data_IF_181782204958
#
_entry.id   IF_181782204958
#
_cell.length_a   1.000
_cell.length_b   1.000
_cell.length_c   1.000
_cell.angle_alpha   90.00
_cell.angle_beta   90.00
_cell.angle_gamma   90.00
#
_symmetry.space_group_name_H-M   'P 1'
#
loop_
_entity.id
_entity.type
_entity.pdbx_description
1 polymer ?
#
# COMPACT_ATOMS: atom_id res chain seq x y z
N UNK A 1 -17.22 9.38 -10.21
CA UNK A 1 -16.97 8.19 -11.69
C UNK A 1 -18.58 8.64 -12.06
N UNK A 2 -18.50 8.53 -13.45
CA UNK A 2 -20.14 8.51 -13.97
C UNK A 2 -19.93 7.39 -14.84
N UNK A 3 -20.63 6.14 -15.07
CA UNK A 3 -20.99 5.02 -15.75
C UNK A 3 -21.92 5.38 -16.79
N UNK A 4 -22.01 5.40 -18.12
CA UNK A 4 -23.13 5.63 -18.56
C UNK A 4 -23.87 4.50 -19.17
N UNK A 5 -23.49 3.37 -19.20
CA UNK A 5 -24.14 2.20 -20.17
C UNK A 5 -23.69 1.11 -19.08
N UNK A 6 -24.13 -0.14 -19.33
CA UNK A 6 -23.49 -1.58 -18.72
C UNK A 6 -22.24 -1.82 -19.41
N UNK A 7 -21.80 -2.48 -18.42
CA UNK A 7 -20.22 -3.33 -18.82
C UNK A 7 -19.08 -3.19 -17.83
N UNK A 8 -17.97 -3.19 -17.65
CA UNK A 8 -17.24 -3.39 -16.93
C UNK A 8 -15.76 -2.05 -16.98
N UNK A 9 -15.97 -1.54 -15.89
CA UNK A 9 -14.82 -0.26 -16.35
C UNK A 9 -14.18 -0.29 -15.29
N UNK A 10 -12.59 0.06 -15.72
CA UNK A 10 -11.65 0.21 -14.95
C UNK A 10 -10.98 1.77 -14.47
N UNK A 11 -10.98 1.90 -13.19
CA UNK A 11 -10.50 3.33 -12.78
C UNK A 11 -8.61 3.04 -12.78
N UNK A 12 -8.11 4.27 -13.94
CA UNK A 12 -6.82 3.73 -14.13
C UNK A 12 -5.62 4.60 -12.76
N UNK A 13 -6.64 5.10 -12.19
CA UNK A 13 -6.04 6.24 -11.16
C UNK A 13 -5.71 4.84 -9.64
N UNK A 14 -6.91 4.26 -9.47
CA UNK A 14 -6.97 3.47 -8.02
C UNK A 14 -7.67 2.09 -8.65
N UNK A 15 -6.64 1.19 -9.67
CA UNK A 15 -7.08 0.11 -10.14
C UNK A 15 -8.81 -0.64 -10.24
N UNK A 16 -9.59 -0.24 -9.20
CA UNK A 16 -10.61 -0.43 -9.01
C UNK A 16 -11.35 -0.71 -10.23
N UNK A 17 -12.22 -1.95 -10.45
CA UNK A 17 -13.10 -2.66 -11.84
C UNK A 17 -14.31 -2.18 -11.00
N UNK A 18 -15.42 -1.62 -12.10
CA UNK A 18 -16.89 -2.17 -11.69
C UNK A 18 -17.61 -2.51 -12.99
N UNK A 19 -18.14 -3.65 -12.64
CA UNK A 19 -19.20 -4.42 -13.32
C UNK A 19 -20.77 -3.77 -12.73
N UNK A 20 -21.23 -3.09 -14.05
CA UNK A 20 -22.52 -2.68 -13.96
C UNK A 20 -23.67 -2.98 -14.81
N UNK A 21 -25.14 -3.12 -14.66
CA UNK A 21 -25.94 -3.23 -15.36
C UNK A 21 -26.92 -2.18 -16.20
N UNK A 22 -26.59 -1.10 -15.80
CA UNK A 22 -26.82 0.33 -16.36
C UNK A 22 -25.79 1.47 -16.36
N UNK A 23 -26.44 2.85 -16.45
CA UNK A 23 -26.19 3.78 -15.97
C UNK A 23 -25.51 4.55 -14.40
N UNK A 24 -24.95 4.31 -13.86
CA UNK A 24 -24.74 4.72 -12.38
C UNK A 24 -23.68 6.05 -12.14
N UNK A 25 -23.50 6.47 -11.06
CA UNK A 25 -23.03 7.95 -10.28
C UNK A 25 -22.21 6.87 -9.11
N UNK A 26 -21.15 6.73 -9.45
CA UNK A 26 -19.99 6.07 -8.20
C UNK A 26 -19.19 6.82 -7.80
N UNK A 27 -19.32 7.24 -6.42
CA UNK A 27 -18.32 8.10 -5.31
C UNK A 27 -17.75 7.26 -4.84
N UNK A 28 -16.09 7.45 -4.29
CA UNK A 28 -15.64 6.70 -3.75
C UNK A 28 -14.67 7.42 -2.99
N UNK A 29 -13.80 6.74 -1.73
CA UNK A 29 -12.48 7.18 -1.44
C UNK A 29 -11.58 6.13 -0.82
N UNK A 30 -10.67 6.75 -1.14
CA UNK A 30 -9.24 5.66 -0.12
C UNK A 30 -9.59 5.51 1.51
N UNK A 31 -9.90 4.70 2.07
CA UNK A 31 -9.73 4.89 3.80
C UNK A 31 -8.62 4.20 4.46
N UNK A 32 -8.24 4.26 5.05
CA UNK A 32 -7.05 4.45 6.45
C UNK A 32 -7.34 2.32 7.06
N UNK A 33 -6.84 1.89 6.44
CA UNK A 33 -6.56 0.73 7.41
C UNK A 33 -6.58 0.27 9.27
N UNK A 34 -6.04 1.49 9.56
CA UNK A 34 -5.44 1.39 11.13
C UNK A 34 -6.66 1.91 11.91
N UNK A 35 -7.84 2.16 10.99
CA UNK A 35 -9.02 2.77 11.90
C UNK A 35 -10.08 1.11 12.16
N UNK A 36 -9.22 0.58 11.28
CA UNK A 36 -10.69 -0.98 10.75
C UNK A 36 -9.54 -2.27 11.47
N UNK A 37 -8.00 -1.70 12.05
CA UNK A 37 -7.20 -2.93 11.94
C UNK A 37 -7.86 -3.96 13.14
N UNK A 38 -8.41 -3.78 14.01
CA UNK A 38 -9.14 -4.85 14.89
C UNK A 38 -10.51 -5.66 14.44
N UNK A 39 -10.89 -5.45 13.31
CA UNK A 39 -11.51 -6.20 12.57
C UNK A 39 -10.59 -7.41 11.63
N UNK A 40 -9.13 -7.01 11.40
CA UNK A 40 -8.31 -8.02 10.42
C UNK A 40 -7.42 -8.63 11.78
N UNK A 41 -8.21 -9.79 12.12
CA UNK A 41 -7.33 -11.23 13.30
C UNK A 41 -6.76 -12.36 12.15
N UNK A 42 -6.02 -12.54 12.82
CA UNK A 42 -5.07 -14.02 12.26
C UNK A 42 -6.22 -14.45 11.98
N UNK A 43 -6.50 -15.52 10.72
CA UNK A 43 -4.78 -15.62 9.81
C UNK A 43 -5.35 -14.44 9.04
N UNK A 44 -6.35 -13.40 8.95
CA UNK A 44 -5.75 -12.46 7.88
C UNK A 44 -5.59 -11.64 8.03
N UNK A 45 -4.93 -10.87 6.93
CA UNK A 45 -4.01 -10.00 6.61
C UNK A 45 -4.85 -9.08 5.92
N UNK A 46 -4.20 -7.61 5.49
CA UNK A 46 -4.69 -6.83 4.18
C UNK A 46 -4.12 -7.32 3.16
N UNK A 47 -5.15 -7.42 1.83
CA UNK A 47 -4.95 -7.83 0.50
C UNK A 47 -4.34 -6.76 0.00
N UNK A 48 -5.03 -5.55 -0.07
CA UNK A 48 -4.97 -4.37 -0.76
C UNK A 48 -5.72 -3.15 0.12
N UNK A 49 -5.91 -2.37 -1.09
CA UNK A 49 -6.42 -1.09 -0.33
C UNK A 49 -7.65 -0.81 -0.17
N UNK A 50 -8.17 -0.21 1.39
CA UNK A 50 -9.79 0.12 1.58
C UNK A 50 -10.19 1.16 0.82
N UNK A 51 -11.68 0.60 1.01
CA UNK A 51 -12.51 1.98 -0.37
C UNK A 51 -13.63 2.20 0.43
N UNK A 52 -13.98 3.60 0.81
CA UNK A 52 -15.43 3.74 1.23
C UNK A 52 -16.00 4.11 -0.29
N UNK A 53 -16.91 3.05 -0.70
CA UNK A 53 -17.73 3.05 -1.62
C UNK A 53 -18.96 3.21 -1.93
N UNK A 54 -19.85 4.24 -2.72
CA UNK A 54 -21.44 4.59 -2.58
C UNK A 54 -21.61 4.77 -4.04
N UNK A 55 -22.91 4.59 -4.19
CA UNK A 55 -23.73 4.84 -5.52
C UNK A 55 -24.81 5.01 -5.70
N UNK A 56 -25.82 5.67 -6.64
CA UNK A 56 -26.97 6.41 -6.98
C UNK A 56 -27.77 4.96 -7.06
N UNK A 57 -27.45 4.26 -7.15
CA UNK A 57 -27.89 2.56 -7.94
C UNK A 57 -27.57 1.31 -7.56
N UNK A 58 -27.12 1.12 -5.99
CA UNK A 58 -26.34 -0.22 -5.68
C UNK A 58 -26.99 -1.50 -6.42
N UNK A 59 -28.12 -1.65 -6.80
CA UNK A 59 -29.03 -2.55 -7.29
C UNK A 59 -28.05 -2.97 -8.79
N UNK A 60 -27.95 -1.43 -9.86
CA UNK A 60 -27.42 -1.49 -11.15
C UNK A 60 -25.71 -2.06 -10.61
N UNK A 61 -24.93 -2.07 -9.65
CA UNK A 61 -23.24 -2.29 -9.60
C UNK A 61 -23.45 -3.53 -9.00
N UNK A 62 -22.69 -4.74 -9.84
CA UNK A 62 -23.35 -6.28 -9.64
C UNK A 62 -21.57 -6.22 -8.87
N UNK A 63 -20.90 -6.57 -9.38
CA UNK A 63 -19.48 -6.76 -9.09
C UNK A 63 -18.61 -5.37 -8.70
N UNK A 64 -17.48 -5.32 -7.99
CA UNK A 64 -16.29 -4.38 -7.98
C UNK A 64 -15.13 -5.45 -7.45
N UNK A 65 -14.24 -5.42 -8.71
CA UNK A 65 -12.59 -5.48 -8.14
C UNK A 65 -12.07 -4.87 -7.80
N UNK A 66 -11.22 -5.34 -6.65
CA UNK A 66 -10.10 -4.72 -5.93
C UNK A 66 -9.09 -4.73 -6.05
N UNK A 67 -8.13 -4.16 -6.70
CA UNK A 67 -6.39 -4.69 -6.86
C UNK A 67 -6.14 -4.64 -5.20
N UNK A 68 -5.63 -5.80 -5.94
CA UNK A 68 -4.86 -6.40 -4.24
C UNK A 68 -2.83 -5.81 -3.88
N UNK A 69 -1.89 -5.67 -2.80
CA UNK A 69 -0.75 -4.98 -3.18
C UNK A 69 -0.08 -6.51 -3.67
N UNK A 70 -0.21 -7.80 -3.61
CA UNK A 70 0.96 -8.68 -3.32
C UNK A 70 1.16 -9.27 -4.75
N UNK A 71 2.66 -9.49 -4.86
CA UNK A 71 3.22 -9.96 -6.18
C UNK A 71 2.89 -11.46 -5.80
N UNK A 72 1.79 -11.85 -6.57
CA UNK A 72 1.47 -13.69 -6.55
C UNK A 72 2.69 -14.58 -7.53
N UNK A 73 2.73 -15.17 -7.61
CA UNK A 73 3.06 -16.42 -8.68
C UNK A 73 2.36 -17.63 -9.30
N UNK A 74 2.77 -17.83 -10.17
CA UNK A 74 1.58 -18.70 -10.80
C UNK A 74 1.56 -20.36 -9.89
N UNK A 75 3.24 -19.96 -9.72
CA UNK A 75 2.95 -21.55 -9.00
C UNK A 75 2.44 -21.67 -7.40
N UNK A 76 1.99 -20.42 -6.71
CA UNK A 76 1.60 -20.48 -5.12
C UNK A 76 0.00 -19.63 -5.01
N UNK A 77 -0.39 -19.82 -6.60
CA UNK A 77 -1.67 -19.30 -6.17
C UNK A 77 -3.04 -20.27 -5.39
N UNK A 78 -2.64 -21.90 -5.46
CA UNK A 78 -3.85 -22.56 -5.11
C UNK A 78 -3.48 -22.10 -3.32
N UNK A 79 -2.50 -21.96 -2.81
CA UNK A 79 -2.98 -21.68 -1.46
C UNK A 79 -3.46 -20.53 -1.04
N UNK A 80 -3.60 -19.59 -1.11
CA UNK A 80 -3.81 -18.27 -0.96
C UNK A 80 -6.15 -17.98 -0.97
N UNK A 81 -6.38 -17.81 0.39
CA UNK A 81 -7.93 -17.69 -0.04
C UNK A 81 -8.16 -15.93 0.05
N UNK A 82 -8.47 -15.53 -1.04
CA UNK A 82 -8.87 -14.01 -0.98
C UNK A 82 -10.36 -13.97 -0.58
N UNK A 83 -10.78 -12.63 0.25
CA UNK A 83 -11.98 -12.46 0.65
C UNK A 83 -12.01 -11.00 0.88
N UNK A 84 -13.23 -10.75 1.32
CA UNK A 84 -13.55 -9.13 1.49
C UNK A 84 -13.83 -8.86 3.11
N UNK A 85 -13.35 -8.11 3.37
CA UNK A 85 -13.53 -7.18 4.75
C UNK A 85 -14.53 -6.20 4.03
N UNK A 86 -16.17 -6.27 4.79
CA UNK A 86 -17.21 -5.61 4.58
C UNK A 86 -17.85 -4.87 5.75
N UNK A 87 -17.59 -3.61 5.84
CA UNK A 87 -18.47 -2.68 7.45
C UNK A 87 -19.73 -2.63 7.06
N UNK A 88 -20.89 -3.37 7.55
CA UNK A 88 -21.83 -3.31 7.48
C UNK A 88 -22.54 -2.09 8.62
N UNK A 89 -23.98 -1.79 8.53
CA UNK A 89 -24.52 -0.91 9.56
C UNK A 89 -25.25 -2.10 10.73
N UNK A 90 -24.68 -3.28 10.56
CA UNK A 90 -24.88 -4.09 11.07
C UNK A 90 -23.73 -4.83 12.02
N UNK A 91 -22.31 -4.49 11.73
CA UNK A 91 -21.13 -4.73 11.94
C UNK A 91 -20.54 -5.26 11.10
N UNK A 92 -19.03 -5.47 11.05
CA UNK A 92 -17.94 -6.09 10.06
C UNK A 92 -18.15 -7.44 9.94
N UNK A 93 -18.29 -8.37 8.79
CA UNK A 93 -18.31 -9.40 8.33
C UNK A 93 -17.19 -9.19 7.37
N UNK A 94 -16.53 -10.65 6.95
CA UNK A 94 -15.61 -10.83 5.88
C UNK A 94 -15.81 -11.84 4.97
N UNK A 95 -16.65 -11.38 3.49
CA UNK A 95 -17.37 -12.13 2.59
C UNK A 95 -16.50 -12.85 1.48
N UNK A 96 -17.06 -14.09 1.34
CA UNK A 96 -16.34 -14.97 -0.10
C UNK A 96 -15.79 -13.72 -1.26
N UNK A 97 -14.55 -14.21 -1.62
CA UNK A 97 -14.79 -13.14 -2.99
C UNK A 97 -15.62 -14.18 -3.93
N UNK A 98 -15.99 -13.81 -5.32
CA UNK A 98 -16.16 -14.43 -6.19
C UNK A 98 -15.19 -15.23 -6.97
N UNK A 99 -14.24 -14.01 -7.22
CA UNK A 99 -13.30 -15.07 -8.21
C UNK A 99 -11.76 -14.45 -7.76
N UNK A 100 -10.51 -14.60 -7.69
CA UNK A 100 -9.56 -13.44 -8.13
C UNK A 100 -8.08 -13.67 -9.21
N UNK A 101 -7.88 -12.71 -9.82
CA UNK A 101 -6.18 -12.87 -10.85
C UNK A 101 -5.09 -12.82 -10.12
N UNK A 102 -3.80 -12.86 -11.01
CA UNK A 102 -2.48 -12.08 -10.45
C UNK A 102 -3.17 -10.65 -9.56
N UNK A 103 -3.75 -9.42 -10.54
CA UNK A 103 -3.63 -8.11 -9.14
C UNK A 103 -5.11 -7.98 -9.13
N UNK A 104 -6.01 -8.69 -9.23
CA UNK A 104 -7.45 -8.38 -8.72
C UNK A 104 -8.51 -9.33 -8.06
N UNK A 105 -8.87 -8.76 -6.57
CA UNK A 105 -9.95 -9.89 -6.35
C UNK A 105 -11.27 -8.96 -6.86
N UNK A 106 -12.20 -10.38 -7.46
CA UNK A 106 -13.90 -10.06 -7.88
C UNK A 106 -14.60 -10.37 -6.41
N UNK A 107 -15.79 -9.32 -6.14
CA UNK A 107 -16.65 -9.56 -4.88
C UNK A 107 -17.86 -8.44 -5.45
N UNK A 108 -19.16 -10.30 -5.11
CA UNK A 108 -20.07 -9.52 -5.66
C UNK A 108 -20.95 -8.18 -4.56
N UNK A 109 -21.32 -7.53 -4.99
CA UNK A 109 -21.76 -6.34 -4.02
C UNK A 109 -23.30 -6.62 -3.80
N UNK A 110 -23.14 -6.76 -2.04
CA UNK A 110 -23.86 -7.72 -1.30
C UNK A 110 -24.69 -5.51 -0.27
N UNK A 111 -23.33 -4.81 -0.30
CA UNK A 111 -24.57 -3.42 -0.21
C UNK A 111 -22.80 -2.65 -0.12
N UNK A 112 -22.77 -1.74 -0.17
CA UNK A 112 -21.80 -0.18 -0.42
C UNK A 112 -21.36 0.18 1.80
N UNK A 113 -19.94 0.55 1.54
CA UNK A 113 -19.46 1.21 2.77
C UNK A 113 -19.00 0.77 3.41
N UNK A 114 -17.83 0.61 4.35
CA UNK A 114 -16.01 0.15 3.67
C UNK A 114 -16.34 -0.99 3.35
N UNK A 115 -14.97 -1.35 2.12
CA UNK A 115 -15.12 -2.52 1.13
C UNK A 115 -13.39 -3.02 1.10
N UNK A 116 -13.04 -3.57 1.88
CA UNK A 116 -11.38 -4.25 0.97
C UNK A 116 -11.15 -5.45 0.82
N UNK A 117 -10.28 -5.70 0.31
CA UNK A 117 -9.41 -7.33 0.13
C UNK A 117 -8.60 -7.52 1.34
N UNK A 118 -9.19 -8.96 1.98
CA UNK A 118 -8.17 -9.40 2.83
C UNK A 118 -7.94 -11.12 2.39
N UNK A 119 -6.48 -11.65 2.92
CA UNK A 119 -6.12 -12.50 2.13
C UNK A 119 -5.59 -13.43 3.31
N UNK A 120 -5.98 -14.86 2.89
CA UNK A 120 -4.96 -15.83 4.26
C UNK A 120 -4.49 -16.61 3.80
N UNK A 121 -3.26 -16.69 3.87
CA UNK A 121 -1.82 -17.72 3.83
C UNK A 121 -1.61 -18.47 4.37
N UNK A 122 -0.47 -19.64 4.30
CA UNK A 122 0.48 -20.49 4.87
C UNK A 122 1.99 -20.33 3.95
N UNK A 123 1.77 -19.42 3.10
CA UNK A 123 3.21 -19.49 2.24
C UNK A 123 3.58 -17.92 2.70
N UNK A 124 5.05 -17.75 2.28
CA UNK A 124 5.58 -16.34 2.60
C UNK A 124 4.62 -15.51 1.60
N UNK A 125 4.35 -14.50 2.31
CA UNK A 125 3.87 -13.57 1.17
C UNK A 125 4.77 -12.75 0.92
N UNK A 126 4.71 -12.17 -0.67
CA UNK A 126 5.69 -11.11 -1.41
C UNK A 126 4.91 -9.93 -2.02
N UNK A 127 5.83 -9.11 -1.72
CA UNK A 127 4.56 -7.55 -2.09
C UNK A 127 5.55 -6.91 -3.27
N UNK A 128 5.18 -6.08 -4.39
CA UNK A 128 5.71 -4.89 -5.03
C UNK A 128 5.47 -4.23 -4.14
N UNK A 129 7.03 -3.50 -3.64
CA UNK A 129 7.54 -2.77 -2.80
C UNK A 129 7.79 -1.01 -3.51
N UNK A 130 7.52 -0.05 -2.48
CA UNK A 130 7.72 0.98 -2.86
C UNK A 130 8.64 2.16 -1.62
N UNK A 131 9.57 2.87 -2.54
CA UNK A 131 10.58 3.40 -1.29
C UNK A 131 9.78 4.95 -1.52
N UNK A 132 9.54 5.38 -0.42
CA UNK A 132 8.91 6.94 -0.64
C UNK A 132 9.54 8.26 0.12
N UNK A 133 10.26 8.59 -0.14
CA UNK A 133 11.11 10.00 0.42
C UNK A 133 10.57 11.32 0.79
N UNK A 134 11.08 11.41 1.85
CA UNK A 134 10.58 13.38 2.07
C UNK A 134 11.94 13.93 2.41
N UNK A 135 12.23 14.51 2.52
CA UNK A 135 12.81 15.87 2.72
C UNK A 135 12.73 17.23 3.80
N UNK A 136 13.04 16.87 5.11
CA UNK A 136 12.68 17.83 5.81
C UNK A 136 12.95 19.52 5.40
N UNK A 137 12.72 20.05 5.75
CA UNK A 137 12.57 21.21 5.77
C UNK A 137 12.82 22.48 6.52
N UNK A 138 14.16 22.72 6.92
CA UNK A 138 14.85 23.57 8.19
C UNK A 138 15.58 24.43 7.21
N UNK A 139 16.51 25.59 8.24
CA UNK A 139 17.71 26.14 7.95
C UNK A 139 18.41 25.57 8.04
N UNK A 140 18.97 24.76 8.48
CA UNK A 140 20.23 24.36 8.41
C UNK A 140 21.06 23.88 7.39
N UNK A 141 22.19 23.72 7.28
CA UNK A 141 22.61 22.83 6.30
C UNK A 141 22.85 21.79 5.82
N UNK A 142 22.69 20.92 6.65
CA UNK A 142 22.64 19.25 6.76
C UNK A 142 21.59 19.06 6.37
N UNK A 143 21.54 17.73 5.48
CA UNK A 143 20.27 17.14 5.26
C UNK A 143 19.51 16.17 5.87
N UNK A 144 18.23 16.08 5.95
CA UNK A 144 17.28 15.14 7.00
C UNK A 144 16.50 14.44 6.00
N UNK A 145 16.42 13.20 5.76
CA UNK A 145 14.75 12.39 5.06
C UNK A 145 14.25 11.82 5.62
N UNK A 146 13.16 11.39 5.94
CA UNK A 146 12.84 10.08 6.16
C UNK A 146 12.59 9.48 4.76
N UNK A 147 13.14 7.56 5.15
CA UNK A 147 12.13 7.04 3.69
C UNK A 147 11.80 5.75 4.47
N UNK A 148 10.31 5.91 3.89
CA UNK A 148 9.82 4.77 4.33
C UNK A 148 9.53 3.60 3.26
N UNK A 149 9.83 2.38 3.57
CA UNK A 149 9.07 1.42 2.61
C UNK A 149 8.20 0.72 3.08
N UNK A 150 7.63 0.67 1.85
CA UNK A 150 6.05 0.37 1.63
C UNK A 150 5.48 -0.73 0.81
N UNK A 151 4.51 -1.29 1.02
CA UNK A 151 3.52 -2.00 -0.06
C UNK A 151 3.11 -0.66 -1.09
N UNK A 152 3.01 -1.57 -2.35
CA UNK A 152 1.94 -0.98 -3.38
C UNK A 152 0.62 -0.72 -2.98
N UNK A 153 0.12 0.28 -1.41
CA UNK A 153 -1.36 0.19 -1.18
C UNK A 153 -1.36 1.51 -0.77
N UNK A 154 -2.39 1.99 -1.75
CA UNK A 154 -2.66 3.28 -1.88
C UNK A 154 -3.68 3.60 -0.41
N UNK A 155 -3.95 2.61 0.39
CA UNK A 155 -4.25 2.89 1.51
C UNK A 155 -2.89 3.26 2.23
N UNK A 156 -2.15 2.09 2.65
CA UNK A 156 -0.96 2.52 3.19
C UNK A 156 0.16 3.98 3.06
N UNK A 157 0.13 4.38 1.35
CA UNK A 157 0.59 5.13 1.16
C UNK A 157 0.39 6.58 1.43
N UNK A 158 -0.99 6.46 1.13
CA UNK A 158 -2.37 7.89 1.64
C UNK A 158 -1.81 8.11 3.07
N UNK A 159 -1.80 6.91 4.33
CA UNK A 159 -1.43 7.08 5.18
C UNK A 159 -0.32 7.70 5.72
N UNK A 160 0.81 7.11 5.08
CA UNK A 160 2.19 8.00 5.39
C UNK A 160 1.94 9.46 4.95
N UNK A 161 1.43 9.98 3.84
CA UNK A 161 1.27 11.07 3.76
C UNK A 161 0.43 11.65 4.30
N UNK A 162 -0.47 11.49 4.76
CA UNK A 162 -1.40 11.93 6.36
C UNK A 162 0.02 12.32 7.33
N UNK A 163 0.48 11.09 8.05
CA UNK A 163 1.48 11.10 8.99
C UNK A 163 2.70 12.37 8.88
N UNK A 164 2.94 12.37 7.55
CA UNK A 164 3.72 13.65 7.92
C UNK A 164 3.55 14.51 7.45
N UNK A 165 2.46 15.14 6.66
CA UNK A 165 1.63 16.03 7.19
C UNK A 165 1.15 16.89 8.18
N UNK A 166 0.57 16.05 8.91
CA UNK A 166 0.49 16.41 10.89
C UNK A 166 1.84 16.27 11.47
N UNK A 167 3.09 15.75 11.03
CA UNK A 167 3.99 15.55 11.92
C UNK A 167 4.40 17.64 11.70
N UNK A 168 5.06 18.09 12.80
CA UNK A 168 4.65 19.74 12.83
C UNK A 168 6.08 20.02 12.68
N UNK A 169 6.87 19.21 11.70
CA UNK A 169 7.64 19.48 11.02
C UNK A 169 7.15 19.85 9.49
N UNK A 170 8.09 20.94 8.73
CA UNK A 170 7.83 21.15 7.27
C UNK A 170 8.40 19.79 5.93
N UNK A 171 8.36 19.47 5.42
CA UNK A 171 8.83 18.32 4.16
C UNK A 171 8.34 18.52 2.61
N UNK A 172 9.21 17.84 1.90
CA UNK A 172 8.97 18.08 0.68
C UNK A 172 9.33 16.92 0.07
N UNK A 173 8.53 15.81 -0.33
CA UNK A 173 8.17 14.71 -1.42
C UNK A 173 9.65 14.89 -2.15
N UNK A 174 10.76 13.95 -2.13
CA UNK A 174 11.31 14.18 -2.92
C UNK A 174 10.72 12.75 -4.34
N UNK A 175 10.93 13.50 -5.55
CA UNK A 175 10.08 12.51 -6.79
C UNK A 175 11.77 11.48 -7.52
N UNK A 176 11.46 10.49 -7.00
CA UNK A 176 12.37 9.51 -7.23
C UNK A 176 11.20 8.19 -8.26
N UNK A 177 11.67 7.42 -8.83
CA UNK A 177 11.44 6.01 -9.38
C UNK A 177 11.28 4.97 -7.95
N UNK A 178 10.02 5.02 -7.24
CA UNK A 178 9.40 4.47 -6.10
C UNK A 178 9.60 2.93 -6.38
N UNK A 179 9.44 2.56 -7.13
CA UNK A 179 8.92 0.79 -7.45
C UNK A 179 10.03 0.11 -6.96
N UNK A 180 10.28 -0.81 -6.34
CA UNK A 180 11.14 -1.44 -6.01
C UNK A 180 11.56 -2.57 -7.38
N UNK A 181 12.79 -2.77 -7.24
CA UNK A 181 13.24 -3.70 -8.92
C UNK A 181 12.71 -5.04 -8.37
N UNK A 182 12.96 -5.96 -7.26
CA UNK A 182 12.61 -6.78 -6.34
C UNK A 182 11.33 -6.63 -5.60
N UNK A 183 10.73 -8.19 -5.51
CA UNK A 183 9.74 -8.08 -4.49
C UNK A 183 10.18 -7.57 -2.79
N UNK A 184 9.44 -7.57 -1.95
CA UNK A 184 9.85 -7.23 -0.53
C UNK A 184 8.91 -8.39 -0.02
N UNK A 185 9.35 -9.30 0.84
CA UNK A 185 9.24 -10.64 1.54
C UNK A 185 8.69 -10.11 3.05
N UNK A 186 7.60 -10.35 3.44
CA UNK A 186 7.04 -10.12 4.92
C UNK A 186 7.66 -10.98 5.81
N UNK A 187 8.23 -10.31 6.96
CA UNK A 187 9.21 -10.90 8.00
C UNK A 187 10.25 -10.46 7.60
N UNK A 188 11.33 -10.47 6.51
CA UNK A 188 12.10 -9.89 6.08
C UNK A 188 12.94 -8.69 6.70
N UNK A 189 14.14 -8.84 6.64
CA UNK A 189 14.88 -7.40 7.29
C UNK A 189 15.52 -6.72 5.82
N UNK A 190 15.51 -5.41 6.30
CA UNK A 190 15.89 -4.11 5.32
C UNK A 190 16.67 -3.59 5.75
N UNK A 191 18.06 -3.35 5.20
CA UNK A 191 18.55 -2.08 5.51
C UNK A 191 18.80 -0.79 4.79
N UNK A 192 19.08 0.13 4.94
CA UNK A 192 19.07 1.46 4.11
C UNK A 192 20.85 2.17 3.90
N UNK A 193 21.50 1.54 2.80
CA UNK A 193 22.70 1.84 3.22
C UNK A 193 22.96 3.42 1.64
N UNK A 194 23.99 4.34 2.72
CA UNK A 194 24.64 5.64 1.36
C UNK A 194 25.82 4.92 1.09
N UNK A 195 26.10 5.59 -0.35
CA UNK A 195 27.54 5.29 -1.09
C UNK A 195 28.52 6.62 -0.24
N UNK A 196 28.02 7.60 0.73
CA UNK A 196 28.28 8.97 1.26
C UNK A 196 28.00 8.73 2.78
N UNK A 197 29.25 9.04 3.63
CA UNK A 197 28.74 8.94 4.89
C UNK A 197 27.66 9.93 5.64
N UNK A 198 26.54 8.92 5.71
CA UNK A 198 25.45 9.13 6.07
C UNK A 198 24.68 8.53 7.56
N UNK A 199 24.32 9.17 8.43
CA UNK A 199 23.49 8.70 9.64
C UNK A 199 22.45 8.20 9.47
N UNK A 200 22.32 6.97 9.36
CA UNK A 200 20.76 5.75 9.11
C UNK A 200 20.12 5.36 9.93
N UNK A 201 19.47 5.84 10.82
CA UNK A 201 18.68 5.23 11.63
C UNK A 201 17.21 4.47 11.86
N UNK A 202 16.32 3.64 12.14
CA UNK A 202 17.50 2.15 12.81
C UNK A 202 18.54 2.21 11.61
N UNK A 203 19.09 0.90 11.89
CA UNK A 203 20.22 0.50 11.08
C UNK A 203 19.37 -0.54 10.26
N UNK A 204 18.41 -1.10 10.41
CA UNK A 204 17.33 -2.28 9.76
C UNK A 204 16.07 -2.05 10.28
N UNK A 205 15.13 -2.18 9.56
CA UNK A 205 13.37 -2.62 9.73
C UNK A 205 12.99 -4.09 9.21
N UNK A 206 12.43 -4.80 10.08
CA UNK A 206 12.13 -5.52 9.52
C UNK A 206 10.49 -5.64 8.28
N UNK A 207 10.65 -5.71 7.73
CA UNK A 207 9.18 -5.54 6.62
C UNK A 207 8.17 -6.31 6.81
N UNK A 208 7.15 -5.31 7.20
CA UNK A 208 5.50 -6.81 6.70
C UNK A 208 4.39 -5.13 6.69
N UNK A 209 3.54 -5.58 5.94
CA UNK A 209 2.11 -4.79 5.70
C UNK A 209 1.96 -3.64 6.65
N UNK A 210 2.42 -2.46 6.48
CA UNK A 210 2.00 -1.79 7.80
C UNK A 210 0.96 -1.20 8.13
N UNK A 211 0.21 -1.49 7.02
CA UNK A 211 -1.62 -1.35 6.92
C UNK A 211 -2.32 -0.68 7.81
N UNK A 212 -2.47 -1.59 9.06
CA UNK A 212 -3.09 -1.87 9.93
C UNK A 212 -2.33 -1.19 11.12
N UNK A 213 -1.02 -0.62 11.25
CA UNK A 213 -0.28 0.17 11.95
C UNK A 213 -0.52 1.17 12.29
N UNK A 214 -0.88 1.91 13.48
CA UNK A 214 -1.25 3.28 13.29
C UNK A 214 0.18 4.47 13.35
N UNK A 215 1.46 3.90 13.65
CA UNK A 215 2.57 4.43 13.55
C UNK A 215 3.27 4.11 12.00
N UNK A 216 3.98 4.82 11.46
CA UNK A 216 4.47 4.06 10.18
C UNK A 216 5.88 4.19 10.61
N UNK A 217 6.38 3.08 10.27
CA UNK A 217 8.21 2.70 10.49
C UNK A 217 8.78 3.22 8.92
N UNK A 218 9.94 4.55 9.37
CA UNK A 218 11.09 4.70 8.13
C UNK A 218 12.44 4.93 8.57
N UNK A 219 13.24 5.06 8.10
CA UNK A 219 14.68 5.52 8.20
C UNK A 219 14.28 7.10 8.26
N UNK A 220 14.92 7.37 9.48
CA UNK A 220 15.70 8.69 9.29
C UNK A 220 17.62 8.37 8.54
N UNK A 221 17.36 9.11 8.04
CA UNK A 221 18.84 9.86 6.80
C UNK A 221 18.91 11.37 7.61
N UNK A 222 20.54 11.14 8.15
CA UNK A 222 21.21 12.55 8.41
C UNK A 222 22.10 12.70 7.65
N UNK A 223 22.30 14.00 6.83
CA UNK A 223 24.25 13.92 6.00
C UNK A 223 24.97 15.11 6.52
N UNK A 224 25.67 15.32 7.50
CA UNK A 224 26.20 16.66 7.71
C UNK A 224 26.33 17.38 6.75
N UNK A 225 27.01 16.98 5.67
CA UNK A 225 27.30 17.78 4.78
C UNK A 225 26.74 17.67 3.31
N UNK A 226 25.95 18.32 2.39
CA UNK A 226 24.85 18.35 1.40
C UNK A 226 26.05 18.08 0.16
N UNK A 227 26.09 17.03 -0.10
CA UNK A 227 26.67 16.53 -1.22
C UNK A 227 25.90 15.70 -2.22
N UNK A 228 25.96 14.74 -3.52
CA UNK A 228 25.47 14.45 -4.31
C UNK A 228 25.66 13.00 -3.47
N UNK A 229 24.39 12.19 -3.18
CA UNK A 229 25.10 11.10 -2.94
C UNK A 229 23.87 9.79 -3.51
N UNK A 230 24.42 8.62 -3.10
CA UNK A 230 23.49 7.47 -3.58
C UNK A 230 22.57 6.45 -2.32
N UNK A 231 21.15 6.17 -2.24
CA UNK A 231 21.08 5.65 -1.10
C UNK A 231 20.07 4.03 -2.01
N UNK A 232 20.71 3.36 -0.99
CA UNK A 232 20.20 1.98 -1.66
C UNK A 232 19.19 0.58 -0.61
N UNK A 233 18.29 0.49 -0.73
CA UNK A 233 17.72 -0.37 0.01
C UNK A 233 17.97 -1.76 -0.37
N UNK A 234 18.70 -2.65 0.74
CA UNK A 234 19.15 -4.31 0.72
C UNK A 234 18.13 -4.83 1.60
N UNK A 235 18.27 -6.02 1.19
CA UNK A 235 17.50 -7.67 1.82
C UNK A 235 19.22 -7.49 2.86
N UNK A 236 18.34 -7.84 3.85
CA UNK A 236 19.78 -8.37 4.86
C UNK A 236 20.60 -9.17 4.58
N UNK A 237 19.83 -10.36 4.25
CA UNK A 237 20.37 -11.78 4.57
C UNK A 237 21.23 -12.40 3.09
N UNK A 238 20.39 -11.43 1.99
CA UNK A 238 20.47 -11.77 0.35
C UNK A 238 21.75 -10.74 0.44
N UNK A 239 22.10 -9.72 0.82
CA UNK A 239 22.66 -8.34 0.53
C UNK A 239 22.09 -7.87 -1.20
N UNK A 240 21.23 -8.49 -1.50
CA UNK A 240 20.49 -8.10 -2.34
C UNK A 240 20.11 -6.27 -2.87
N UNK A 241 20.21 -5.59 -3.29
CA UNK A 241 19.60 -4.20 -3.62
C UNK A 241 18.48 -4.64 -4.38
N UNK A 242 16.82 -4.16 -3.49
CA UNK A 242 15.81 -3.75 -4.21
C UNK A 242 15.59 -2.76 -4.54
N UNK A 243 15.98 -2.04 -4.35
CA UNK A 243 16.22 -0.34 -4.76
C UNK A 243 16.95 0.52 -4.86
N UNK A 244 17.18 1.49 -5.46
CA UNK A 244 18.28 2.50 -5.27
C UNK A 244 17.90 3.69 -6.35
N UNK A 245 18.51 5.13 -5.41
CA UNK A 245 18.09 6.54 -6.52
C UNK A 245 19.53 7.08 -5.96
N UNK A 246 19.40 7.94 -7.03
CA UNK A 246 20.71 8.70 -6.85
C UNK A 246 20.08 10.30 -6.64
N UNK A 247 20.36 11.08 -4.71
CA UNK A 247 19.97 11.80 -4.79
C UNK A 247 20.88 13.42 -4.59
N UNK A 248 19.97 14.23 -5.42
CA UNK A 248 20.75 15.65 -5.80
C UNK A 248 20.27 16.81 -4.88
N UNK A 249 20.45 17.66 -4.69
CA UNK A 249 19.86 19.08 -4.08
C UNK A 249 19.29 19.89 -5.41
#
# INVERSE_FOLDING_TARGET
LKLEAEGTYQCTVTGLIFDVTKAVVIKYSVLSWSKYADYIEKPWIVGGPLFNISCDSASDLTSIQFPHSLSLNADHESDMSFKVLHIKSTGPSIEPSVDHSMTHVKWHVSSLSPVGPVVQTQEPVYYDGAVILYKVVNNHPSLSFRVYVATNNDSFIKDITKTVKSSGKKFIKIDKPPVCQKRLQDGKKYKLISESEAEITPEEIEFCDGSVLKLKHYFEVYLEQPMVFTLSLIEDESEEIVWKAKLRE
#
